data_IF_715370343923
#
_entry.id   IF_715370343923
#
_cell.length_a   1.000
_cell.length_b   1.000
_cell.length_c   1.000
_cell.angle_alpha   90.00
_cell.angle_beta   90.00
_cell.angle_gamma   90.00
#
_symmetry.space_group_name_H-M   'P 1'
#
loop_
_entity.id
_entity.type
_entity.pdbx_description
1 polymer ?
#
# COMPACT_ATOMS: atom_id res chain seq x y z
N UNK A 1 -9.83 8.32 20.33
CA UNK A 1 -8.33 8.42 20.29
C UNK A 1 -7.60 6.80 19.76
N UNK A 2 -7.46 6.83 19.22
CA UNK A 2 -6.79 4.88 18.78
C UNK A 2 -5.29 5.33 18.23
N UNK A 3 -4.48 4.37 19.52
CA UNK A 3 -3.11 4.49 19.35
C UNK A 3 -2.42 3.38 18.26
N UNK A 4 -2.95 2.38 18.51
CA UNK A 4 -2.18 1.02 16.94
C UNK A 4 -3.61 0.78 16.67
N UNK A 5 -2.73 -0.16 15.71
CA UNK A 5 -3.47 -1.44 15.17
C UNK A 5 -3.12 -2.96 15.45
N UNK A 6 -3.62 -3.52 15.93
CA UNK A 6 -3.69 -5.10 15.95
C UNK A 6 -3.36 -5.52 15.07
N UNK A 7 -2.96 -7.00 14.97
CA UNK A 7 -3.34 -8.01 14.17
C UNK A 7 -4.62 -8.26 13.20
N UNK A 8 -5.99 -8.56 14.40
CA UNK A 8 -7.24 -8.49 13.72
C UNK A 8 -8.07 -7.55 13.04
N UNK A 9 -7.86 -5.93 13.38
CA UNK A 9 -7.64 -4.97 12.43
C UNK A 9 -6.84 -4.32 10.97
N UNK A 10 -5.80 -5.03 11.48
CA UNK A 10 -4.92 -4.98 9.66
C UNK A 10 -5.36 -6.59 8.83
N UNK A 11 -5.89 -7.14 9.11
CA UNK A 11 -6.96 -8.49 8.52
C UNK A 11 -7.67 -7.57 7.64
N UNK A 12 -8.46 -6.86 8.39
CA UNK A 12 -9.90 -6.12 8.06
C UNK A 12 -9.79 -5.15 6.84
N UNK A 13 -8.21 -4.51 7.14
CA UNK A 13 -7.92 -3.11 6.62
C UNK A 13 -7.47 -3.88 4.89
N UNK A 14 -6.14 -5.22 5.39
CA UNK A 14 -5.75 -5.66 3.77
C UNK A 14 -7.59 -6.36 2.99
N UNK A 15 -8.54 -6.93 3.81
CA UNK A 15 -9.23 -7.28 3.00
C UNK A 15 -10.37 -6.81 2.06
N UNK A 16 -10.47 -5.47 3.13
CA UNK A 16 -11.27 -4.21 2.87
C UNK A 16 -11.06 -3.29 1.84
N UNK A 17 -9.57 -3.02 2.02
CA UNK A 17 -9.09 -2.05 0.59
C UNK A 17 -8.55 -2.74 -0.47
N UNK A 18 -8.53 -4.09 -0.33
CA UNK A 18 -8.68 -4.61 -1.80
C UNK A 18 -9.84 -4.71 -2.46
N UNK A 19 -10.99 -5.18 -1.44
CA UNK A 19 -12.35 -4.52 -1.74
C UNK A 19 -12.59 -3.55 -2.26
N UNK A 20 -12.19 -2.31 -1.74
CA UNK A 20 -12.19 -0.87 -2.38
C UNK A 20 -11.63 -0.57 -3.77
N UNK A 21 -10.77 -1.47 -4.17
CA UNK A 21 -10.33 -1.34 -4.88
C UNK A 21 -10.79 -2.15 -6.40
N UNK A 22 -11.53 -3.15 -5.67
CA UNK A 22 -12.09 -3.48 -6.71
C UNK A 22 -13.49 -3.16 -7.42
N UNK A 23 -13.98 -2.65 -6.22
CA UNK A 23 -14.81 -1.57 -6.75
C UNK A 23 -15.10 -0.67 -7.69
N UNK A 24 -13.38 0.05 -7.59
CA UNK A 24 -13.19 1.09 -8.44
C UNK A 24 -12.25 0.91 -9.55
N UNK A 25 -11.52 -0.38 -9.39
CA UNK A 25 -10.48 -0.57 -10.35
C UNK A 25 -11.15 -0.49 -11.97
N UNK A 26 -11.98 -0.10 -12.16
CA UNK A 26 -12.22 0.07 -14.00
C UNK A 26 -12.13 2.38 -14.04
N UNK A 27 -12.50 2.62 -12.96
CA UNK A 27 -12.22 3.90 -13.19
C UNK A 27 -11.04 3.90 -13.16
N UNK A 28 -10.00 3.61 -11.91
CA UNK A 28 -8.50 3.55 -12.25
C UNK A 28 -8.33 3.04 -13.74
N UNK A 29 -8.67 1.89 -14.35
CA UNK A 29 -8.43 1.55 -15.64
C UNK A 29 -8.31 2.98 -16.81
N UNK A 30 -9.68 3.54 -16.57
CA UNK A 30 -9.81 4.47 -17.53
C UNK A 30 -9.43 5.76 -17.10
N UNK A 31 -8.71 5.67 -16.58
CA UNK A 31 -7.62 7.49 -15.84
C UNK A 31 -6.09 6.70 -16.54
N UNK A 32 -6.02 5.37 -16.95
CA UNK A 32 -4.61 5.14 -17.01
C UNK A 32 -4.07 5.97 -19.04
N UNK A 33 -3.43 6.46 -18.50
CA UNK A 33 -3.05 7.30 -20.16
C UNK A 33 -1.38 7.48 -20.13
N UNK A 34 -0.67 7.51 -19.45
CA UNK A 34 1.01 7.27 -19.08
C UNK A 34 1.30 6.02 -18.31
N UNK A 35 2.71 5.21 -18.84
CA UNK A 35 2.98 5.25 -19.66
C UNK A 35 2.74 5.12 -20.96
N UNK A 36 1.63 3.84 -20.92
CA UNK A 36 1.13 3.28 -22.18
C UNK A 36 -0.11 3.40 -21.77
N UNK A 37 -1.23 3.41 -22.29
CA UNK A 37 -2.59 3.71 -22.72
C UNK A 37 -3.20 2.42 -22.73
N UNK A 38 -3.22 1.37 -22.14
CA UNK A 38 -3.37 -0.02 -21.90
C UNK A 38 -4.55 0.35 -21.12
N UNK A 39 -5.05 0.63 -20.29
CA UNK A 39 -6.53 1.02 -19.81
C UNK A 39 -6.72 -0.54 -18.71
N UNK A 40 -5.64 -0.98 -18.06
CA UNK A 40 -5.89 -2.11 -17.20
C UNK A 40 -5.27 -1.86 -15.63
N UNK A 41 -4.59 -0.58 -15.83
CA UNK A 41 -3.63 -0.33 -14.22
C UNK A 41 -4.71 -0.85 -13.32
N UNK A 42 -5.76 -0.51 -12.78
CA UNK A 42 -6.37 -0.84 -11.86
C UNK A 42 -6.67 -2.26 -11.77
N UNK A 43 -6.95 -2.95 -12.80
CA UNK A 43 -7.38 -4.19 -13.33
C UNK A 43 -6.29 -5.12 -12.33
N UNK A 44 -5.00 -4.95 -12.87
CA UNK A 44 -3.40 -5.17 -12.67
C UNK A 44 -3.18 -5.14 -11.27
N UNK A 45 -3.26 -4.33 -10.24
CA UNK A 45 -3.11 -3.68 -9.03
C UNK A 45 -4.16 -4.76 -8.33
N UNK A 46 -5.84 -4.88 -8.77
CA UNK A 46 -6.70 -5.28 -8.13
C UNK A 46 -6.48 -7.20 -8.30
N UNK A 47 -5.96 -7.08 -9.24
CA UNK A 47 -5.43 -8.95 -9.49
C UNK A 47 -4.17 -9.36 -8.71
N UNK A 48 -3.38 -8.45 -8.96
CA UNK A 48 -2.20 -8.71 -7.85
C UNK A 48 -2.48 -8.74 -6.39
N UNK A 49 -3.06 -7.63 -5.58
CA UNK A 49 -3.42 -7.45 -4.42
C UNK A 49 -4.37 -8.86 -3.89
N UNK A 50 -5.53 -8.87 -4.72
CA UNK A 50 -6.29 -10.47 -4.83
C UNK A 50 -5.72 -11.62 -4.15
N UNK A 51 -4.55 -12.06 -5.10
CA UNK A 51 -3.57 -12.82 -4.76
C UNK A 51 -2.88 -12.58 -3.49
N UNK A 52 -2.37 -11.69 -2.96
CA UNK A 52 -2.42 -10.86 -1.19
C UNK A 52 -3.40 -11.34 -0.26
N UNK A 53 -4.37 -11.34 -0.75
CA UNK A 53 -5.64 -11.42 0.12
C UNK A 53 -5.74 -13.08 0.25
N UNK A 54 -5.88 -13.70 -0.77
CA UNK A 54 -6.34 -15.40 -0.85
C UNK A 54 -4.98 -15.46 0.00
N UNK A 55 -3.73 -15.20 0.22
CA UNK A 55 -2.62 -15.90 0.76
C UNK A 55 -3.05 -15.82 2.94
N UNK A 56 -3.44 -14.40 3.04
CA UNK A 56 -3.98 -13.55 3.76
C UNK A 56 -5.43 -14.85 4.61
N UNK A 57 -6.53 -14.78 3.51
CA UNK A 57 -7.30 -15.67 3.89
C UNK A 57 -7.03 -17.26 4.51
N UNK A 58 -5.91 -17.81 3.55
CA UNK A 58 -5.36 -19.05 4.33
C UNK A 58 -4.36 -18.95 6.06
N UNK A 59 -4.39 -17.72 6.42
CA UNK A 59 -3.47 -18.02 8.02
C UNK A 59 -4.57 -18.02 8.82
N UNK A 60 -3.99 -18.39 9.79
CA UNK A 60 -4.69 -19.78 11.06
C UNK A 60 -4.07 -17.95 11.97
N UNK A 61 -4.88 -17.49 12.73
CA UNK A 61 -5.15 -16.66 13.80
C UNK A 61 -4.57 -14.86 12.94
N UNK A 62 -4.18 -14.16 14.00
CA UNK A 62 -3.81 -12.71 13.60
C UNK A 62 -2.93 -12.34 13.83
N UNK A 63 -1.60 -12.42 14.10
CA UNK A 63 -0.60 -12.60 14.08
C UNK A 63 0.28 -11.28 13.33
N UNK A 64 0.74 -9.82 13.16
CA UNK A 64 0.85 -8.91 12.21
C UNK A 64 2.17 -9.87 11.57
N UNK A 65 3.13 -10.56 12.08
CA UNK A 65 3.96 -10.99 11.31
C UNK A 65 3.34 -11.99 10.42
N UNK A 66 2.58 -12.82 10.58
CA UNK A 66 2.46 -14.03 9.59
C UNK A 66 1.48 -13.54 8.79
N UNK A 67 0.48 -12.45 8.83
CA UNK A 67 -0.42 -11.24 7.95
C UNK A 67 0.28 -10.97 6.74
N UNK A 68 1.27 -10.10 7.42
CA UNK A 68 2.03 -9.12 6.28
C UNK A 68 3.59 -10.22 5.57
N UNK A 69 3.70 -11.78 5.72
CA UNK A 69 4.39 -12.50 5.39
C UNK A 69 3.60 -12.74 4.12
N UNK A 70 2.03 -13.35 4.58
CA UNK A 70 1.03 -13.76 3.32
C UNK A 70 1.02 -12.36 2.25
N UNK A 71 0.60 -11.51 2.95
CA UNK A 71 0.22 -10.27 2.08
C UNK A 71 1.30 -10.27 1.06
N UNK A 72 2.47 -10.00 1.32
CA UNK A 72 3.66 -9.28 0.80
C UNK A 72 3.87 -10.94 0.07
N UNK A 73 3.91 -12.32 0.18
CA UNK A 73 4.22 -12.90 -0.92
C UNK A 73 2.86 -13.34 -2.04
N UNK A 74 1.52 -12.98 -1.42
CA UNK A 74 0.58 -13.27 -2.07
C UNK A 74 0.48 -12.26 -3.26
N UNK A 75 1.63 -10.61 -3.10
CA UNK A 75 1.17 -9.86 -4.01
C UNK A 75 2.43 -10.03 -5.28
N UNK A 76 3.65 -10.32 -4.56
CA UNK A 76 4.29 -10.57 -5.71
C UNK A 76 4.15 -11.74 -6.59
N UNK A 77 3.99 -12.92 -5.67
CA UNK A 77 3.24 -14.25 -6.78
C UNK A 77 2.45 -13.42 -7.79
N UNK A 78 1.66 -12.52 -6.94
CA UNK A 78 0.30 -12.37 -8.26
C UNK A 78 0.21 -11.55 -8.82
N UNK A 79 2.00 -10.83 -8.92
CA UNK A 79 2.10 -9.31 -9.73
C UNK A 79 1.66 -9.24 -11.07
N UNK A 80 1.14 -8.32 -11.28
CA UNK A 80 0.46 -8.25 -13.22
C UNK A 80 0.64 -7.03 -13.59
N UNK A 81 1.68 -6.81 -14.91
CA UNK A 81 1.69 -5.67 -15.26
C UNK A 81 2.66 -4.91 -14.38
N UNK A 82 2.58 -3.54 -15.11
CA UNK A 82 4.17 -2.86 -14.41
C UNK A 82 3.41 -2.21 -13.18
N UNK A 83 1.97 -1.40 -13.28
CA UNK A 83 1.39 -1.38 -12.04
C UNK A 83 1.34 -2.57 -11.05
N UNK A 84 1.29 -3.83 -11.37
CA UNK A 84 1.39 -4.52 -10.28
C UNK A 84 2.21 -4.84 -9.68
N UNK A 85 3.60 -5.24 -10.37
CA UNK A 85 5.02 -5.34 -10.06
C UNK A 85 5.14 -4.29 -8.67
N UNK A 86 5.13 -2.78 -9.37
CA UNK A 86 5.25 -1.51 -8.21
C UNK A 86 4.47 -1.33 -7.14
N UNK A 87 3.31 -2.08 -7.20
CA UNK A 87 2.56 -1.97 -6.08
C UNK A 87 2.79 -3.75 -5.27
N UNK A 88 3.32 -4.58 -5.65
CA UNK A 88 4.28 -5.32 -4.87
C UNK A 88 5.13 -5.19 -4.63
N UNK A 89 6.22 -4.21 -4.69
CA UNK A 89 7.05 -3.97 -3.88
C UNK A 89 7.18 -2.79 -3.48
N UNK A 90 5.79 -1.93 -3.19
CA UNK A 90 5.63 -1.04 -2.37
C UNK A 90 4.76 -2.05 -1.33
N UNK A 91 4.08 -3.15 -1.25
CA UNK A 91 3.68 -3.88 -0.34
C UNK A 91 4.74 -4.96 0.51
N UNK A 92 5.65 -5.78 -0.03
CA UNK A 92 6.94 -5.75 0.21
C UNK A 92 7.58 -4.83 1.26
N UNK A 93 7.97 -3.41 0.91
CA UNK A 93 8.50 -2.57 1.81
C UNK A 93 7.87 -2.31 2.81
N UNK A 94 6.53 -2.08 2.87
CA UNK A 94 5.40 -2.13 3.75
C UNK A 94 5.56 -3.13 5.29
N UNK A 95 4.99 -4.20 4.44
CA UNK A 95 4.92 -5.98 5.36
C UNK A 95 6.34 -6.04 5.75
N UNK A 96 7.38 -5.95 5.37
CA UNK A 96 8.77 -5.99 5.74
C UNK A 96 9.12 -4.88 7.39
N UNK A 97 8.30 -3.92 6.88
CA UNK A 97 8.59 -3.30 8.75
C UNK A 97 7.88 -3.69 9.15
N UNK A 98 6.44 -3.63 9.09
CA UNK A 98 5.46 -4.13 10.02
C UNK A 98 5.45 -5.19 10.20
N UNK A 99 5.84 -6.54 9.89
CA UNK A 99 6.19 -7.41 10.41
C UNK A 99 6.62 -7.74 11.73
N UNK A 100 7.55 -6.76 12.24
CA UNK A 100 8.68 -7.01 13.32
C UNK A 100 7.73 -6.01 14.35
N UNK A 101 6.26 -5.89 14.15
CA UNK A 101 5.57 -4.65 14.79
C UNK A 101 4.65 -6.02 15.87
N UNK A 102 4.38 -5.86 17.13
CA UNK A 102 3.52 -6.14 17.71
C UNK A 102 2.37 -5.67 17.85
N UNK A 103 2.36 -4.43 17.77
CA UNK A 103 1.27 -3.09 17.44
C UNK A 103 1.77 -2.49 16.53
N UNK A 104 0.60 -1.76 15.34
CA UNK A 104 1.14 -0.89 14.44
C UNK A 104 0.49 0.47 15.14
N UNK A 105 1.59 1.25 15.27
CA UNK A 105 1.47 3.07 15.68
C UNK A 105 1.53 3.83 14.35
N UNK A 106 1.71 4.99 14.88
CA UNK A 106 2.15 6.51 13.39
C UNK A 106 3.05 6.14 12.95
N UNK A 107 4.51 5.87 14.06
CA UNK A 107 6.07 6.10 13.83
C UNK A 107 6.24 4.69 12.98
N UNK A 108 5.69 3.47 13.27
CA UNK A 108 6.14 2.38 12.57
C UNK A 108 5.29 1.94 11.43
N UNK A 109 3.60 2.61 11.33
CA UNK A 109 3.36 2.98 10.26
C UNK A 109 4.19 4.45 9.25
N UNK A 110 4.57 5.22 9.35
CA UNK A 110 5.39 6.02 8.45
C UNK A 110 6.91 5.59 8.30
N UNK A 111 7.32 4.63 8.78
CA UNK A 111 8.57 3.86 8.41
C UNK A 111 8.08 2.81 7.39
N UNK A 112 6.97 2.12 7.73
CA UNK A 112 6.65 1.45 6.89
C UNK A 112 6.58 1.99 4.96
N UNK A 113 5.76 3.13 5.34
CA UNK A 113 5.63 3.68 4.16
C UNK A 113 6.42 3.91 2.94
N UNK A 114 7.84 4.30 3.68
CA UNK A 114 9.00 5.02 3.77
C UNK A 114 9.79 3.76 2.67
N UNK A 115 9.83 2.75 3.60
CA UNK A 115 10.20 1.75 3.03
C UNK A 115 9.63 0.81 1.83
N UNK A 116 8.18 1.37 1.91
CA UNK A 116 7.15 0.77 0.67
C UNK A 116 8.02 1.81 -0.85
N UNK A 117 8.01 2.90 -0.36
CA UNK A 117 8.00 3.87 -1.47
C UNK A 117 9.77 3.24 -1.73
N UNK A 118 10.63 3.30 -1.63
CA UNK A 118 12.32 2.96 -1.33
C UNK A 118 12.21 2.02 -2.52
N UNK A 119 11.72 0.62 -1.97
CA UNK A 119 11.68 -0.79 -2.56
C UNK A 119 11.11 -0.34 -3.47
N UNK A 120 10.02 0.34 -3.92
CA UNK A 120 9.51 0.40 -5.15
C UNK A 120 10.47 1.52 -6.42
N UNK A 121 11.14 2.38 -5.92
CA UNK A 121 11.91 3.12 -6.85
C UNK A 121 13.29 2.33 -6.96
N UNK A 122 13.13 1.08 -5.96
CA UNK A 122 14.51 0.36 -6.59
C UNK A 122 14.24 -0.53 -7.67
N UNK A 123 12.90 -0.95 -7.59
CA UNK A 123 12.59 -1.27 -8.51
C UNK A 123 12.56 -1.29 -9.96
N UNK A 124 12.08 -0.23 -10.36
CA UNK A 124 12.33 0.98 -11.24
C UNK A 124 13.96 1.25 -12.12
N UNK A 125 13.79 0.69 -13.51
CA UNK A 125 15.36 0.96 -13.73
C UNK A 125 15.66 2.58 -14.28
N UNK A 126 14.39 2.99 -14.37
CA UNK A 126 13.91 4.81 -15.00
C UNK A 126 12.83 5.02 -14.29
N UNK A 127 12.55 5.49 -13.12
CA UNK A 127 11.75 5.74 -11.98
C UNK A 127 11.41 7.70 -12.81
N UNK A 128 9.66 7.48 -13.13
CA UNK A 128 9.38 8.60 -13.56
C UNK A 128 8.21 9.46 -12.89
N UNK A 129 8.42 10.56 -12.70
CA UNK A 129 7.53 11.74 -12.07
C UNK A 129 6.23 12.04 -12.59
N UNK A 130 5.42 12.11 -11.83
CA UNK A 130 3.64 12.07 -12.66
C UNK A 130 3.18 10.57 -12.36
N UNK A 131 3.20 9.73 -11.59
CA UNK A 131 3.77 8.25 -11.59
C UNK A 131 2.98 8.10 -9.78
N UNK A 132 2.12 6.61 -9.82
CA UNK A 132 2.43 6.17 -8.62
C UNK A 132 3.65 6.04 -7.65
N UNK A 133 4.74 6.31 -8.63
CA UNK A 133 6.16 6.36 -8.12
C UNK A 133 5.57 8.26 -6.82
N UNK A 134 5.54 8.74 -7.57
CA UNK A 134 5.12 10.11 -7.27
C UNK A 134 4.50 10.16 -5.90
N UNK A 135 3.18 9.49 -5.99
CA UNK A 135 2.29 9.78 -5.06
C UNK A 135 2.86 8.79 -3.89
N UNK A 136 3.08 7.59 -3.85
CA UNK A 136 4.03 6.92 -2.57
C UNK A 136 4.82 8.04 -2.03
N UNK A 137 6.09 8.68 -2.67
CA UNK A 137 7.02 9.64 -2.37
C UNK A 137 6.60 10.32 -1.41
N UNK A 138 5.77 11.24 -2.03
CA UNK A 138 4.77 12.18 -1.44
C UNK A 138 4.00 12.20 0.00
N UNK A 139 3.30 10.63 -0.11
CA UNK A 139 3.00 10.58 1.14
C UNK A 139 3.76 9.82 1.82
N UNK A 140 4.93 9.44 1.56
CA UNK A 140 6.31 9.19 2.77
C UNK A 140 6.82 10.25 3.47
N UNK A 141 6.99 11.18 2.56
CA UNK A 141 7.19 12.25 3.34
C UNK A 141 6.54 12.95 4.16
N UNK A 142 5.01 13.03 4.04
CA UNK A 142 3.79 13.65 4.80
C UNK A 142 3.79 12.29 6.31
N UNK A 143 4.03 11.11 5.70
CA UNK A 143 3.48 10.40 6.99
C UNK A 143 4.45 10.73 7.84
N UNK A 144 6.04 10.80 7.63
CA UNK A 144 6.88 11.11 8.66
C UNK A 144 6.53 12.35 9.67
N UNK A 145 6.44 13.39 8.63
CA UNK A 145 6.06 14.49 9.41
C UNK A 145 4.81 14.83 10.21
N UNK A 146 3.53 14.00 9.82
CA UNK A 146 2.15 13.79 10.27
C UNK A 146 2.59 13.02 12.01
N UNK A 147 3.18 11.72 11.57
CA UNK A 147 4.07 11.08 12.76
C UNK A 147 4.55 11.47 13.78
N UNK A 148 5.35 12.94 13.83
CA UNK A 148 5.68 13.48 14.82
C UNK A 148 4.78 14.22 15.35
N UNK A 149 3.36 14.60 15.01
CA UNK A 149 2.25 15.48 15.30
C UNK A 149 1.47 14.93 15.93
N UNK A 150 1.07 13.79 15.88
CA UNK A 150 -0.42 13.01 15.87
C UNK A 150 0.07 11.35 16.70
N UNK A 151 -0.50 11.12 17.58
CA UNK A 151 -0.56 9.53 18.01
C UNK A 151 -1.52 8.95 17.57
N UNK A 152 -2.79 9.30 16.85
CA UNK A 152 -4.10 8.98 16.95
C UNK A 152 -3.67 8.25 15.37
N UNK A 153 -3.57 6.87 15.50
CA UNK A 153 -3.26 5.91 14.30
C UNK A 153 -4.55 6.39 13.16
N UNK A 154 -5.81 6.91 13.23
CA UNK A 154 -7.11 6.86 12.33
C UNK A 154 -7.12 8.28 11.71
N UNK A 155 -6.42 9.48 12.55
CA UNK A 155 -6.19 10.88 12.00
C UNK A 155 -4.60 10.88 11.52
N UNK A 156 -4.05 10.12 11.61
CA UNK A 156 -2.31 9.60 10.93
C UNK A 156 -2.90 9.41 9.42
N UNK A 157 -3.77 7.97 9.41
CA UNK A 157 -3.99 7.19 8.28
C UNK A 157 -5.24 8.64 7.45
N UNK A 158 -6.09 9.16 8.22
CA UNK A 158 -6.79 9.94 6.95
C UNK A 158 -5.58 11.19 6.11
N UNK A 159 -5.11 11.95 7.03
CA UNK A 159 -3.95 13.00 6.84
C UNK A 159 -3.69 12.31 5.77
N UNK A 160 -2.55 10.85 5.62
CA UNK A 160 -1.43 10.48 4.60
C UNK A 160 -2.52 9.95 3.10
N UNK A 161 -3.65 9.49 3.68
CA UNK A 161 -4.77 9.73 2.07
C UNK A 161 -4.93 10.54 1.57
N UNK A 162 -5.54 11.60 2.34
CA UNK A 162 -5.86 13.50 2.16
C UNK A 162 -5.07 13.95 1.55
N UNK A 163 -3.10 14.11 1.91
CA UNK A 163 -2.06 14.27 1.34
C UNK A 163 -1.65 13.23 -0.25
N UNK A 164 -2.26 11.92 -0.05
CA UNK A 164 -1.90 11.08 -1.25
C UNK A 164 -3.02 11.20 -2.21
N UNK A 165 -4.30 12.32 -2.02
CA UNK A 165 -5.62 12.12 -2.86
C UNK A 165 -5.10 13.08 -3.34
N UNK A 166 -4.44 14.62 -3.04
CA UNK A 166 -4.08 15.75 -3.41
C UNK A 166 -3.33 15.52 -4.16
N UNK A 167 -2.13 14.82 -3.98
CA UNK A 167 -1.01 14.90 -5.20
C UNK A 167 -0.89 13.79 -6.55
N UNK A 168 -2.24 12.86 -6.16
CA UNK A 168 -3.06 12.23 -7.28
C UNK A 168 -3.76 13.15 -8.65
N UNK A 169 -4.22 13.85 -7.71
CA UNK A 169 -4.74 14.97 -8.86
C UNK A 169 -4.12 15.67 -9.62
N UNK A 170 -2.51 16.18 -8.85
CA UNK A 170 -1.74 16.79 -9.94
C UNK A 170 -0.72 16.10 -10.37
N UNK A 171 -0.87 14.45 -10.85
CA UNK A 171 -0.32 13.78 -11.51
C UNK A 171 -0.89 13.17 -12.60
#
# INVERSE_FOLDING_TARGET
MQKSINGASLRKMFIGGVALLDQNKKLVDALNVFPVPDGDTGTNMFLTLKSAVNEVNNCIGNEISDLCEAFSKGALRGARGNSGVITSQIVKGLCSTLSNCKEINTKSFAKAITEGCRIAYKAVTVPKEGTILTVIRVMSESANEIAKKTSDIEEFLKQVIDCGEDILQQT
#
